data_IF_103989597398
#
_entry.id   IF_103989597398
#
_cell.length_a   1.000
_cell.length_b   1.000
_cell.length_c   1.000
_cell.angle_alpha   90.00
_cell.angle_beta   90.00
_cell.angle_gamma   90.00
#
_symmetry.space_group_name_H-M   'P 1'
#
loop_
_entity.id
_entity.type
_entity.pdbx_description
1 polymer ?
#
# COMPACT_ATOMS: atom_id res chain seq x y z
N UNK A 1 8.65 -50.42 12.58
CA UNK A 1 9.66 -49.47 11.58
C UNK A 1 9.08 -48.08 11.71
N UNK A 2 9.69 -47.36 12.41
CA UNK A 2 8.72 -46.27 12.56
C UNK A 2 9.31 -45.09 11.80
N UNK A 3 8.50 -44.36 10.65
CA UNK A 3 8.80 -43.07 9.78
C UNK A 3 8.17 -42.04 10.05
N UNK A 4 9.17 -41.29 11.15
CA UNK A 4 8.69 -39.72 11.47
C UNK A 4 8.90 -39.23 9.75
N UNK A 5 7.86 -38.83 10.20
CA UNK A 5 7.40 -37.67 8.85
C UNK A 5 7.92 -36.15 9.51
N UNK A 6 8.77 -35.53 8.99
CA UNK A 6 9.30 -34.32 9.29
C UNK A 6 8.47 -33.75 8.40
N UNK A 7 7.20 -32.98 9.57
CA UNK A 7 6.91 -31.72 8.93
C UNK A 7 7.67 -30.19 8.82
N UNK A 8 8.08 -30.15 7.75
CA UNK A 8 9.42 -29.01 7.15
C UNK A 8 8.57 -27.71 7.27
N UNK A 9 9.09 -27.39 8.36
CA UNK A 9 8.39 -26.22 9.49
C UNK A 9 8.90 -24.97 8.39
N UNK A 10 7.69 -24.22 7.49
CA UNK A 10 7.93 -23.27 6.34
C UNK A 10 8.27 -22.15 7.46
N UNK A 11 9.94 -21.46 7.16
CA UNK A 11 10.20 -20.45 7.75
C UNK A 11 9.17 -19.09 6.81
N UNK A 12 9.02 -18.50 7.29
CA UNK A 12 8.11 -16.96 7.11
C UNK A 12 9.63 -16.02 7.09
N UNK A 13 10.02 -15.98 5.80
CA UNK A 13 10.74 -14.62 5.74
C UNK A 13 10.13 -13.14 5.98
N UNK A 14 10.50 -12.43 6.93
CA UNK A 14 9.78 -10.79 6.69
C UNK A 14 10.75 -10.03 6.05
N UNK A 15 10.58 -9.55 4.92
CA UNK A 15 10.97 -8.55 4.82
C UNK A 15 10.56 -7.48 4.85
N UNK A 16 11.57 -6.38 5.28
CA UNK A 16 10.68 -4.96 5.90
C UNK A 16 11.49 -4.14 5.21
N UNK A 17 10.62 -2.96 4.94
CA UNK A 17 10.75 -1.80 3.95
C UNK A 17 10.47 -0.99 4.92
N UNK A 18 11.36 -0.15 4.81
CA UNK A 18 11.25 1.04 5.77
C UNK A 18 11.32 2.44 4.93
N UNK A 19 10.30 3.68 5.21
CA UNK A 19 10.15 5.00 4.09
C UNK A 19 9.83 6.14 4.98
N UNK A 20 10.52 7.24 4.69
CA UNK A 20 10.41 7.85 5.67
C UNK A 20 9.39 9.19 4.53
N UNK A 21 8.15 9.25 5.05
CA UNK A 21 7.93 10.74 3.83
C UNK A 21 8.12 12.12 5.19
N UNK A 22 8.11 11.81 6.44
CA UNK A 22 8.78 12.80 7.57
C UNK A 22 9.66 12.06 8.68
N UNK A 23 10.96 12.52 8.35
CA UNK A 23 12.09 12.12 9.02
C UNK A 23 12.01 12.19 10.42
N UNK A 24 11.20 14.09 10.62
CA UNK A 24 11.01 13.79 12.13
C UNK A 24 9.28 13.47 12.81
N UNK A 25 8.88 12.38 11.77
CA UNK A 25 7.82 12.07 12.34
C UNK A 25 7.55 10.88 13.94
N UNK A 26 6.01 11.43 14.32
CA UNK A 26 6.13 10.80 15.47
C UNK A 26 5.25 9.52 15.34
N UNK A 27 4.67 9.18 13.99
CA UNK A 27 3.69 8.01 13.70
C UNK A 27 4.18 6.77 13.04
N UNK A 28 3.86 6.11 12.81
CA UNK A 28 4.15 5.18 11.77
C UNK A 28 2.99 4.53 11.06
N UNK A 29 2.99 4.84 10.04
CA UNK A 29 1.65 3.61 9.22
C UNK A 29 1.77 2.34 9.03
N UNK A 30 2.12 0.94 9.71
CA UNK A 30 2.25 -0.27 8.96
C UNK A 30 1.54 -1.04 7.96
N UNK A 31 2.11 -1.19 6.88
CA UNK A 31 1.47 -2.00 6.10
C UNK A 31 1.54 -3.56 6.48
N UNK A 32 0.95 -4.54 6.66
CA UNK A 32 1.19 -5.76 6.76
C UNK A 32 0.55 -6.31 6.04
N UNK A 33 1.59 -7.07 4.65
CA UNK A 33 1.24 -8.05 3.80
C UNK A 33 0.60 -9.15 3.81
N UNK A 34 -0.70 -8.99 3.51
CA UNK A 34 -1.28 -10.50 3.47
C UNK A 34 -1.63 -10.13 2.03
N UNK A 35 -1.49 -11.10 0.46
CA UNK A 35 -1.99 -10.78 -0.43
C UNK A 35 -1.98 -9.07 -0.73
N UNK A 36 -1.14 -8.38 -1.59
CA UNK A 36 -1.41 -7.17 -2.02
C UNK A 36 -2.37 -6.39 -2.63
N UNK A 37 -3.18 -5.92 -2.39
CA UNK A 37 -4.42 -5.79 -3.43
C UNK A 37 -6.00 -6.97 -3.50
N UNK A 38 -5.77 -7.42 -2.36
CA UNK A 38 -6.66 -8.65 -2.06
C UNK A 38 -8.43 -8.38 -2.19
N UNK A 39 -8.67 -7.14 -2.03
CA UNK A 39 -9.75 -6.20 -2.33
C UNK A 39 -10.47 -6.29 -4.38
N UNK A 40 -9.39 -7.12 -4.81
CA UNK A 40 -9.28 -6.77 -6.24
C UNK A 40 -10.37 -5.73 -6.42
N UNK A 41 -9.93 -4.28 -6.30
CA UNK A 41 -10.90 -3.10 -6.27
C UNK A 41 -11.02 -2.59 -8.01
N UNK A 42 -9.75 -2.97 -8.72
CA UNK A 42 -9.86 -2.77 -9.72
C UNK A 42 -10.59 -4.37 -10.92
N UNK A 43 -11.42 -3.93 -11.47
CA UNK A 43 -12.07 -5.40 -11.73
C UNK A 43 -11.04 -5.93 -13.11
N UNK A 44 -10.90 -7.12 -13.01
CA UNK A 44 -10.54 -7.56 -13.94
C UNK A 44 -11.57 -7.76 -15.00
N UNK A 45 -11.35 -7.07 -16.23
CA UNK A 45 -12.01 -7.15 -16.99
C UNK A 45 -11.77 -8.47 -18.30
N UNK A 46 -12.44 -9.58 -17.93
CA UNK A 46 -12.18 -10.15 -18.96
C UNK A 46 -13.37 -9.85 -20.27
N UNK A 47 -12.45 -9.12 -21.29
CA UNK A 47 -13.21 -8.76 -22.62
C UNK A 47 -12.69 -9.94 -23.50
N UNK A 48 -13.21 -11.72 -22.97
CA UNK A 48 -13.70 -12.43 -24.28
C UNK A 48 -13.85 -11.36 -25.92
N UNK A 49 -13.12 -12.22 -26.35
CA UNK A 49 -13.04 -11.77 -28.18
C UNK A 49 -13.83 -10.55 -28.49
N UNK A 50 -13.69 -9.33 -27.78
CA UNK A 50 -14.63 -8.17 -28.22
C UNK A 50 -13.03 -7.24 -28.56
N UNK A 51 -12.53 -7.62 -30.17
CA UNK A 51 -11.29 -6.55 -30.65
C UNK A 51 -12.23 -5.48 -31.06
N UNK A 52 -13.35 -5.05 -31.27
CA UNK A 52 -13.80 -3.88 -31.75
C UNK A 52 -13.96 -2.55 -31.45
N UNK A 53 -13.65 -2.28 -29.74
CA UNK A 53 -13.27 -1.03 -28.68
C UNK A 53 -11.93 -1.09 -28.47
N UNK A 54 -11.23 -1.60 -29.04
CA UNK A 54 -9.69 -0.59 -28.90
C UNK A 54 -9.05 -0.02 -29.71
N UNK A 55 -9.51 1.31 -29.02
CA UNK A 55 -8.75 2.66 -29.37
C UNK A 55 -7.26 2.47 -28.98
N UNK A 56 -6.34 2.06 -29.97
CA UNK A 56 -4.73 1.73 -29.79
C UNK A 56 -4.19 3.10 -29.26
N UNK A 57 -4.76 4.20 -29.57
CA UNK A 57 -4.67 5.80 -29.17
C UNK A 57 -4.58 5.92 -27.68
N UNK A 58 -5.54 5.47 -26.99
CA UNK A 58 -5.83 5.30 -25.51
C UNK A 58 -5.80 4.28 -24.57
N UNK A 59 -5.76 3.26 -25.42
CA UNK A 59 -6.02 2.03 -24.23
C UNK A 59 -4.54 1.19 -24.50
N UNK A 60 -3.65 1.15 -24.73
CA UNK A 60 -2.32 1.04 -25.14
C UNK A 60 -2.34 -0.81 -24.89
N UNK A 61 -1.08 -1.35 -24.62
CA UNK A 61 -1.07 -2.92 -24.84
C UNK A 61 -1.44 -3.63 -23.75
N UNK A 62 -1.56 -2.80 -22.29
CA UNK A 62 -1.30 -3.30 -21.01
C UNK A 62 -2.96 -3.66 -20.44
N UNK A 63 -4.01 -2.85 -21.26
CA UNK A 63 -5.32 -3.03 -20.40
C UNK A 63 -5.86 -3.86 -19.47
N UNK A 64 -5.39 -5.35 -19.42
CA UNK A 64 -5.70 -6.46 -19.21
C UNK A 64 -5.43 -6.65 -17.31
N UNK A 65 -3.98 -5.91 -17.51
CA UNK A 65 -4.06 -6.22 -15.83
C UNK A 65 -3.18 -4.81 -15.40
N UNK A 66 -3.82 -4.01 -14.21
CA UNK A 66 -3.77 -2.55 -13.89
C UNK A 66 -2.57 -2.55 -12.70
N UNK A 67 -1.46 -3.00 -13.48
CA UNK A 67 -0.33 -3.39 -12.26
C UNK A 67 0.40 -1.59 -12.25
N UNK A 68 1.22 -1.41 -11.27
CA UNK A 68 1.47 0.19 -11.15
C UNK A 68 2.71 0.03 -12.67
N UNK A 69 2.82 1.01 -12.72
CA UNK A 69 3.40 1.93 -13.85
C UNK A 69 5.34 1.89 -13.19
N UNK A 70 5.97 1.73 -14.11
CA UNK A 70 7.79 1.42 -13.83
C UNK A 70 7.04 2.74 -12.66
N UNK A 71 7.46 2.33 -11.17
CA UNK A 71 7.32 3.57 -10.21
C UNK A 71 8.56 4.22 -10.50
N UNK A 72 8.55 5.52 -9.89
CA UNK A 72 9.85 6.65 -10.49
C UNK A 72 10.11 7.20 -9.57
N UNK A 73 11.36 8.11 -9.37
CA UNK A 73 12.31 8.59 -8.32
C UNK A 73 12.02 7.83 -6.94
N UNK A 74 11.37 8.49 -5.68
CA UNK A 74 11.74 7.80 -4.29
C UNK A 74 10.26 6.27 -3.91
N UNK A 75 9.53 6.05 -5.24
CA UNK A 75 8.60 5.31 -5.16
C UNK A 75 9.32 4.00 -5.72
N UNK A 76 10.14 3.96 -6.21
CA UNK A 76 11.06 2.63 -6.68
C UNK A 76 11.45 1.47 -5.53
N UNK A 77 11.34 2.43 -4.24
CA UNK A 77 11.41 1.76 -3.23
C UNK A 77 10.26 0.41 -3.01
N UNK A 78 9.07 0.92 -3.74
CA UNK A 78 8.10 -0.64 -3.78
C UNK A 78 7.87 -1.44 -5.04
N UNK A 79 9.12 -1.21 -5.75
CA UNK A 79 9.37 -2.25 -6.93
C UNK A 79 9.73 -3.49 -6.29
N UNK A 80 9.36 -4.30 -5.26
CA UNK A 80 9.15 -5.52 -5.28
C UNK A 80 8.79 -6.43 -6.55
N UNK A 81 10.28 -6.94 -6.79
CA UNK A 81 9.62 -8.15 -7.74
C UNK A 81 8.70 -9.01 -6.95
N UNK A 82 8.01 -9.21 -7.77
CA UNK A 82 7.04 -10.81 -7.44
C UNK A 82 7.83 -11.66 -7.91
N UNK A 83 9.13 -12.13 -7.32
CA UNK A 83 9.89 -12.97 -7.62
C UNK A 83 9.02 -14.44 -6.81
N UNK A 84 8.55 -15.54 -7.75
CA UNK A 84 7.86 -16.70 -7.06
C UNK A 84 8.73 -17.58 -6.41
N UNK A 85 8.68 -17.83 -4.88
CA UNK A 85 9.37 -19.03 -4.79
C UNK A 85 8.15 -20.28 -3.98
N UNK A 86 7.86 -20.69 -5.24
CA UNK A 86 6.58 -22.02 -5.20
C UNK A 86 6.42 -22.50 -3.47
N UNK A 87 7.54 -22.35 -2.72
CA UNK A 87 7.69 -22.94 -1.28
C UNK A 87 8.23 -22.22 -0.27
N UNK A 88 8.15 -20.71 -0.51
CA UNK A 88 8.13 -19.75 0.58
C UNK A 88 6.99 -18.59 0.44
N UNK A 89 6.37 -18.64 1.23
CA UNK A 89 5.62 -17.30 1.73
C UNK A 89 6.28 -15.96 2.07
N UNK A 90 6.80 -15.54 1.57
CA UNK A 90 7.51 -14.12 1.74
C UNK A 90 6.05 -13.13 2.25
N UNK A 91 6.22 -12.51 3.20
CA UNK A 91 5.16 -11.67 4.21
C UNK A 91 6.37 -9.71 3.83
N UNK A 92 6.54 -9.37 3.00
CA UNK A 92 6.78 -8.08 3.38
C UNK A 92 5.92 -7.17 4.38
N UNK A 93 6.73 -6.55 5.18
CA UNK A 93 6.30 -5.31 5.87
C UNK A 93 6.68 -4.46 6.00
N UNK A 94 5.96 -3.19 5.19
CA UNK A 94 6.25 -1.58 4.74
C UNK A 94 5.87 -0.69 6.07
N UNK A 95 6.79 0.05 6.54
CA UNK A 95 6.47 1.19 7.52
C UNK A 95 7.10 2.24 6.89
N UNK A 96 6.04 3.07 6.71
CA UNK A 96 5.98 4.43 6.57
C UNK A 96 6.09 5.61 7.74
N UNK A 97 7.33 5.82 7.99
CA UNK A 97 7.17 7.26 9.12
C UNK A 97 6.67 8.61 8.51
N UNK A 98 5.67 9.30 9.22
CA UNK A 98 4.83 9.90 9.21
C UNK A 98 4.43 11.08 10.65
N UNK A 99 4.11 11.99 10.42
CA UNK A 99 3.36 13.24 11.16
C UNK A 99 1.83 12.61 11.46
N UNK A 100 2.14 12.47 12.89
CA UNK A 100 0.64 12.28 13.45
C UNK A 100 -0.12 13.53 13.63
N UNK A 101 0.50 14.66 13.43
CA UNK A 101 -0.23 15.92 13.02
C UNK A 101 -1.12 16.26 11.70
N UNK A 102 -0.17 15.87 10.72
CA UNK A 102 -0.33 16.12 9.15
C UNK A 102 -1.70 14.91 8.70
N UNK A 103 -1.92 13.98 9.49
CA UNK A 103 -2.56 12.65 9.73
C UNK A 103 -4.15 13.22 10.23
N UNK A 104 -4.11 13.69 11.34
CA UNK A 104 -5.14 13.99 12.39
C UNK A 104 -5.90 15.59 11.33
N UNK A 105 -5.02 16.44 11.17
CA UNK A 105 -6.03 17.52 10.20
C UNK A 105 -6.13 16.99 9.62
N UNK A 106 -5.66 15.69 8.40
CA UNK A 106 -6.13 15.38 6.97
C UNK A 106 -7.42 14.58 7.26
N UNK A 107 -7.26 13.84 7.96
CA UNK A 107 -8.64 12.62 8.17
C UNK A 107 -9.06 12.60 9.48
N UNK A 108 -10.40 12.59 10.02
CA UNK A 108 -11.11 12.29 11.11
C UNK A 108 -11.23 10.51 11.27
N UNK A 109 -10.70 9.93 10.74
CA UNK A 109 -10.77 8.65 10.37
C UNK A 109 -8.61 8.64 11.05
N UNK A 110 -7.96 9.00 10.41
CA UNK A 110 -6.79 9.18 11.12
C UNK A 110 -7.12 9.56 12.68
N UNK A 111 -7.61 10.74 13.10
CA UNK A 111 -7.39 11.10 14.01
C UNK A 111 -8.31 10.36 15.07
N UNK A 112 -9.52 9.75 14.49
CA UNK A 112 -10.12 8.58 15.26
C UNK A 112 -9.16 7.40 15.74
N UNK A 113 -8.11 6.97 14.85
CA UNK A 113 -7.28 6.18 15.09
C UNK A 113 -5.82 6.32 15.83
N UNK A 114 -5.33 7.59 16.01
CA UNK A 114 -4.42 8.60 16.85
C UNK A 114 -4.97 8.76 17.99
N UNK A 115 -5.77 9.16 18.43
CA UNK A 115 -6.45 10.06 19.37
C UNK A 115 -7.62 9.15 20.24
N UNK A 116 -8.36 8.25 19.61
CA UNK A 116 -9.41 7.22 20.39
C UNK A 116 -8.90 5.95 21.03
N UNK A 117 -9.89 5.83 21.56
CA UNK A 117 -9.60 4.78 22.26
C UNK A 117 -10.66 3.43 21.56
N UNK A 118 -10.17 3.30 19.96
CA UNK A 118 -10.50 2.33 19.39
C UNK A 118 -10.01 0.67 19.33
N UNK A 119 -10.53 0.22 19.83
CA UNK A 119 -9.77 -0.85 20.82
C UNK A 119 -9.62 -2.69 19.43
N UNK A 120 -9.85 -2.07 18.46
CA UNK A 120 -9.84 -3.61 17.35
C UNK A 120 -8.40 -2.92 16.39
N UNK A 121 -7.66 -1.95 16.88
CA UNK A 121 -6.60 -1.47 16.21
C UNK A 121 -5.36 -0.75 17.69
N UNK A 122 -5.46 -0.63 18.48
CA UNK A 122 -5.21 0.46 19.46
C UNK A 122 -3.86 0.47 18.95
N UNK A 123 -3.39 1.75 19.19
CA UNK A 123 -1.98 2.24 18.47
C UNK A 123 -0.65 1.66 19.36
N UNK A 124 -0.44 0.34 18.62
CA UNK A 124 0.36 -0.28 19.87
C UNK A 124 1.92 1.14 19.81
N UNK A 125 2.38 1.16 20.17
CA UNK A 125 3.87 2.39 20.62
C UNK A 125 4.81 1.16 19.97
N UNK A 126 5.20 1.85 18.76
CA UNK A 126 6.32 0.92 18.65
C UNK A 126 7.43 0.71 19.51
N UNK A 127 8.81 -0.22 19.40
CA UNK A 127 9.42 -0.47 20.09
C UNK A 127 10.58 1.04 19.92
N UNK A 128 10.74 1.33 18.77
CA UNK A 128 11.06 3.38 18.68
C UNK A 128 10.15 4.35 19.88
N UNK A 129 8.73 3.89 19.74
CA UNK A 129 8.12 4.95 20.48
C UNK A 129 7.48 5.61 19.90
N UNK A 130 7.00 5.40 18.46
CA UNK A 130 6.36 6.17 17.85
C UNK A 130 4.27 5.55 17.73
N UNK A 131 3.64 6.04 17.64
CA UNK A 131 2.41 5.85 17.63
C UNK A 131 1.89 5.00 15.87
N UNK A 132 1.39 3.55 16.21
CA UNK A 132 1.26 3.01 14.90
C UNK A 132 -0.11 2.78 14.22
N UNK A 133 -0.36 3.08 13.57
CA UNK A 133 -1.68 2.46 12.65
C UNK A 133 -1.27 1.99 11.65
N UNK A 134 -1.87 0.54 12.17
CA UNK A 134 -1.81 -1.21 11.39
C UNK A 134 -3.19 -0.64 9.99
N UNK A 135 -2.22 -0.74 8.82
CA UNK A 135 -3.57 -0.95 7.58
C UNK A 135 -3.20 -2.12 7.03
N UNK A 136 -3.73 -2.77 5.88
CA UNK A 136 -3.85 -3.87 5.35
C UNK A 136 -4.20 -4.07 3.80
N UNK A 137 -3.64 -4.67 3.16
CA UNK A 137 -4.67 -4.76 1.62
C UNK A 137 -4.47 -3.66 0.81
N UNK A 138 -3.65 -2.66 1.17
CA UNK A 138 -2.88 -1.67 1.19
C UNK A 138 -2.23 -1.63 -0.50
N UNK A 139 -1.95 -1.40 -1.38
CA UNK A 139 -1.13 -0.69 -2.37
C UNK A 139 0.04 0.30 -1.72
N UNK A 140 1.61 -0.14 -1.36
CA UNK A 140 2.22 0.46 -0.77
C UNK A 140 2.34 1.82 -1.48
N UNK A 141 2.80 2.12 -2.46
CA UNK A 141 3.03 2.87 -3.72
C UNK A 141 2.13 3.64 -3.55
N UNK A 142 0.68 3.57 -3.81
CA UNK A 142 -0.49 4.30 -3.43
C UNK A 142 -0.77 5.43 -2.63
N UNK A 143 -0.20 4.01 -1.32
CA UNK A 143 -0.48 4.78 0.08
C UNK A 143 0.55 5.80 0.41
N UNK A 144 1.78 5.91 0.22
CA UNK A 144 2.92 6.50 -0.01
C UNK A 144 2.56 8.16 -0.82
N UNK A 145 1.77 7.76 -1.97
CA UNK A 145 1.28 9.06 -2.72
C UNK A 145 0.72 9.63 -2.04
N UNK A 146 -0.69 9.14 -1.41
CA UNK A 146 -1.15 9.75 -0.45
C UNK A 146 -0.92 10.37 0.69
N UNK A 147 0.19 9.75 1.58
CA UNK A 147 0.86 10.51 2.41
C UNK A 147 1.53 11.48 2.18
N UNK A 148 2.37 11.63 0.94
CA UNK A 148 2.96 12.84 0.13
C UNK A 148 2.37 13.83 0.06
N UNK A 149 0.30 13.51 -0.14
CA UNK A 149 0.20 14.46 -0.63
C UNK A 149 -0.15 15.46 0.54
N UNK A 150 -0.77 14.07 1.82
CA UNK A 150 -1.47 14.75 3.15
C UNK A 150 -0.44 15.58 3.86
N UNK A 151 1.12 15.41 3.41
CA UNK A 151 2.60 16.45 3.91
C UNK A 151 2.79 17.29 3.07
N UNK A 152 2.26 17.81 2.26
CA UNK A 152 2.40 18.95 1.31
C UNK A 152 3.56 18.48 0.49
N UNK A 153 4.26 17.61 -0.02
CA UNK A 153 4.89 17.02 -0.52
C UNK A 153 4.84 17.45 -1.95
N UNK A 154 3.70 17.67 -2.35
CA UNK A 154 2.96 17.76 -4.27
C UNK A 154 4.26 17.56 -5.20
N UNK A 155 5.10 18.32 -5.16
CA UNK A 155 6.31 17.93 -5.97
C UNK A 155 7.72 16.49 -5.97
N UNK A 156 7.26 16.18 -4.62
CA UNK A 156 7.65 14.50 -5.32
C UNK A 156 6.38 13.27 -5.69
N UNK A 157 4.93 13.81 -6.55
CA UNK A 157 4.31 13.17 -6.48
C UNK A 157 4.20 12.98 -8.06
N UNK A 158 4.15 11.72 -8.77
CA UNK A 158 4.53 11.75 -10.02
C UNK A 158 3.24 12.08 -10.77
N UNK A 159 3.88 12.86 -11.86
CA UNK A 159 2.82 13.79 -13.04
C UNK A 159 2.15 12.85 -13.69
N UNK A 160 2.47 11.93 -13.80
CA UNK A 160 1.85 10.64 -14.48
C UNK A 160 2.32 9.89 -13.81
N UNK A 161 0.52 9.11 -14.20
CA UNK A 161 0.35 7.44 -13.31
C UNK A 161 -0.90 6.81 -14.12
N UNK A 162 -0.82 5.64 -13.90
CA UNK A 162 -1.60 5.05 -14.91
C UNK A 162 -3.17 5.05 -14.21
N UNK A 163 -4.06 4.29 -14.89
CA UNK A 163 -5.50 4.41 -14.28
C UNK A 163 -5.58 3.13 -12.90
N UNK A 164 -4.87 2.49 -13.20
CA UNK A 164 -4.56 1.14 -12.16
C UNK A 164 -4.15 2.08 -10.91
N UNK A 165 -2.57 2.45 -10.87
CA UNK A 165 -2.57 3.14 -9.66
C UNK A 165 -3.47 4.51 -9.32
N UNK A 166 -4.10 5.23 -10.03
CA UNK A 166 -5.19 6.37 -9.84
C UNK A 166 -6.38 5.67 -9.13
N UNK A 167 -6.43 4.79 -9.09
CA UNK A 167 -7.55 3.72 -8.45
C UNK A 167 -7.77 3.67 -7.54
N UNK A 168 -6.36 2.96 -7.23
CA UNK A 168 -5.77 2.51 -6.01
C UNK A 168 -5.92 3.86 -5.22
N UNK A 169 -5.10 5.18 -5.80
CA UNK A 169 -5.09 6.09 -4.47
C UNK A 169 -6.28 6.52 -4.23
N UNK A 170 -7.00 6.88 -5.43
CA UNK A 170 -8.71 6.94 -5.01
C UNK A 170 -9.59 6.14 -4.13
N UNK A 171 -9.24 4.86 -3.80
CA UNK A 171 -10.10 4.17 -2.75
C UNK A 171 -9.32 4.24 -1.61
N UNK A 172 -7.81 4.56 -1.19
CA UNK A 172 -6.70 5.14 -0.21
C UNK A 172 -7.83 6.29 0.35
N UNK A 173 -8.15 7.13 -0.37
CA UNK A 173 -8.49 8.58 -0.46
C UNK A 173 -10.51 8.66 0.56
N UNK A 174 -10.79 8.13 -0.14
CA UNK A 174 -12.37 7.82 0.35
C UNK A 174 -12.18 6.76 1.16
N UNK A 175 -11.43 5.23 1.55
CA UNK A 175 -11.76 5.00 2.84
C UNK A 175 -10.94 5.74 4.03
N UNK A 176 -10.07 6.59 4.12
CA UNK A 176 -9.79 7.41 5.17
C UNK A 176 -10.53 8.78 5.00
N UNK A 177 -11.33 8.92 4.36
CA UNK A 177 -12.31 10.10 4.00
C UNK A 177 -11.37 11.19 4.04
N UNK A 178 -10.22 11.25 3.02
CA UNK A 178 -9.27 12.59 2.59
C UNK A 178 -9.96 14.00 1.59
N UNK A 179 -11.34 13.64 1.48
CA UNK A 179 -11.81 13.96 0.11
C UNK A 179 -11.75 15.37 0.36
N UNK A 180 -11.64 15.92 1.34
CA UNK A 180 -11.88 17.79 1.60
C UNK A 180 -10.40 18.07 1.83
N UNK A 181 -9.32 17.35 1.94
CA UNK A 181 -8.16 18.07 2.33
C UNK A 181 -6.99 17.57 1.29
N UNK A 182 -7.16 16.84 0.28
CA UNK A 182 -6.57 16.24 -1.23
C UNK A 182 -7.29 17.19 -2.39
#
# INVERSE_FOLDING_TARGET
MTSRHQHKRRETVIAQITYDIEPGGDAEIVLKFGNVNTRSIVPYIDRGDVDGYRDPFYDGDHDLFFNNPTLDGRYVAFDLDEGPDPDGEIRVEVRMRVSSRHLILASRMFRAMLEGTWSENSSSVSASGHRQVIAKFWDPAAFAIVLDAIHGRYNVIPENINIGLLARIAVIVDYYALHECL
#
